data_IF_262381195820
#
_entry.id   IF_262381195820
#
_cell.length_a   1.000
_cell.length_b   1.000
_cell.length_c   1.000
_cell.angle_alpha   90.00
_cell.angle_beta   90.00
_cell.angle_gamma   90.00
#
_symmetry.space_group_name_H-M   'P 1'
#
loop_
_entity.id
_entity.type
_entity.pdbx_description
1 polymer ?
#
# COMPACT_ATOMS: atom_id res chain seq x y z
N UNK A 1 19.58 -21.47 0.08
CA UNK A 1 19.31 -19.70 -0.32
C UNK A 1 19.41 -19.43 1.65
N UNK A 2 20.31 -18.75 1.51
CA UNK A 2 20.81 -17.94 2.86
C UNK A 2 19.54 -17.41 3.52
N UNK A 3 19.12 -17.77 4.96
CA UNK A 3 18.05 -17.25 5.30
C UNK A 3 17.79 -15.90 5.81
N UNK A 4 19.08 -15.13 6.03
CA UNK A 4 19.11 -13.61 6.12
C UNK A 4 18.64 -12.67 5.11
N UNK A 5 19.22 -13.49 3.54
CA UNK A 5 18.98 -13.03 2.55
C UNK A 5 17.61 -13.35 2.06
N UNK A 6 17.15 -14.26 2.28
CA UNK A 6 15.77 -14.43 2.03
C UNK A 6 14.64 -14.04 3.22
N UNK A 7 14.97 -13.08 4.05
CA UNK A 7 14.33 -12.98 5.14
C UNK A 7 14.30 -10.95 4.23
N UNK A 8 15.47 -10.59 3.91
CA UNK A 8 15.55 -9.78 3.64
C UNK A 8 15.04 -8.94 2.07
N UNK A 9 15.21 -9.90 0.98
CA UNK A 9 14.14 -10.18 0.03
C UNK A 9 12.82 -9.72 0.22
N UNK A 10 12.21 -10.82 1.41
CA UNK A 10 10.70 -10.51 1.54
C UNK A 10 10.13 -9.00 1.90
N UNK A 11 11.24 -8.58 2.95
CA UNK A 11 10.58 -7.59 3.74
C UNK A 11 10.75 -6.16 2.75
N UNK A 12 11.84 -6.18 2.13
CA UNK A 12 11.87 -5.07 0.66
C UNK A 12 10.96 -5.19 -0.42
N UNK A 13 10.26 -6.21 -1.11
CA UNK A 13 9.81 -6.82 -1.85
C UNK A 13 8.07 -6.27 -1.10
N UNK A 14 7.90 -6.73 -0.04
CA UNK A 14 6.75 -6.15 0.80
C UNK A 14 6.60 -4.93 0.53
N UNK A 15 7.72 -3.84 0.61
CA UNK A 15 7.94 -2.79 0.91
C UNK A 15 8.50 -2.18 -0.19
N UNK A 16 8.41 -2.65 -1.62
CA UNK A 16 8.03 -1.64 -2.93
C UNK A 16 6.93 -2.08 -3.37
N UNK A 17 6.33 -3.06 -2.78
CA UNK A 17 5.12 -4.01 -3.82
C UNK A 17 3.93 -2.84 -3.19
N UNK A 18 4.18 -2.05 -2.09
CA UNK A 18 3.18 -1.47 -0.99
C UNK A 18 3.43 -0.11 -1.88
N UNK A 19 4.56 0.34 -1.97
CA UNK A 19 5.40 1.81 -2.35
C UNK A 19 4.74 1.90 -3.72
N UNK A 20 4.22 0.63 -4.79
CA UNK A 20 4.04 0.67 -5.92
C UNK A 20 2.78 1.39 -5.70
N UNK A 21 1.65 0.06 -5.32
CA UNK A 21 0.45 -0.44 -4.89
C UNK A 21 -0.22 1.17 -4.14
N UNK A 22 0.13 1.71 -3.09
CA UNK A 22 0.07 3.46 -3.14
C UNK A 22 0.07 4.31 -3.99
N UNK A 23 1.77 3.76 -4.33
CA UNK A 23 2.30 5.20 -4.77
C UNK A 23 1.59 5.20 -7.06
N UNK A 24 0.84 4.09 -7.19
CA UNK A 24 -0.43 4.62 -8.39
C UNK A 24 -1.28 5.67 -8.63
N UNK A 25 -1.43 5.97 -7.42
CA UNK A 25 -2.27 7.13 -7.26
C UNK A 25 -2.07 9.09 -7.47
N UNK A 26 -0.51 8.57 -7.84
CA UNK A 26 0.08 9.97 -8.07
C UNK A 26 -0.66 10.65 -9.72
N UNK A 27 -0.47 9.64 -10.68
CA UNK A 27 -1.57 9.44 -11.62
C UNK A 27 -2.83 10.56 -11.71
N UNK A 28 -3.36 10.32 -10.02
CA UNK A 28 -4.69 11.03 -10.17
C UNK A 28 -4.16 12.79 -10.10
N UNK A 29 -3.01 12.75 -9.95
CA UNK A 29 -2.35 14.08 -9.82
C UNK A 29 -2.01 14.63 -10.62
N UNK A 30 -1.39 13.67 -11.28
CA UNK A 30 -0.56 14.61 -13.53
C UNK A 30 -1.62 14.30 -14.31
N UNK A 31 -2.76 13.23 -13.95
CA UNK A 31 -3.14 13.11 -15.27
C UNK A 31 -4.57 14.84 -15.32
N UNK A 32 -4.63 14.50 -16.93
CA UNK A 32 -5.40 15.91 -17.21
C UNK A 32 -6.50 15.10 -16.63
N UNK A 33 -7.62 16.37 -16.55
CA UNK A 33 -8.78 15.95 -15.41
C UNK A 33 -9.62 15.34 -16.49
N UNK A 34 -10.48 15.13 -17.16
CA UNK A 34 -11.13 14.08 -18.04
C UNK A 34 -10.77 12.67 -18.14
N UNK A 35 -9.19 12.62 -18.43
CA UNK A 35 -8.60 11.49 -18.17
C UNK A 35 -8.54 10.44 -16.95
N UNK A 36 -8.53 11.22 -15.47
CA UNK A 36 -9.03 11.06 -14.21
C UNK A 36 -10.06 10.84 -14.08
N UNK A 37 -11.07 11.53 -14.78
CA UNK A 37 -12.64 11.27 -14.33
C UNK A 37 -12.68 10.13 -15.23
N UNK A 38 -12.45 9.95 -16.44
CA UNK A 38 -12.51 8.46 -17.10
C UNK A 38 -12.02 7.52 -16.39
N UNK A 39 -10.88 6.94 -16.17
CA UNK A 39 -10.35 5.97 -15.24
C UNK A 39 -11.28 5.98 -14.35
N UNK A 40 -11.80 6.89 -13.34
CA UNK A 40 -12.54 6.79 -12.03
C UNK A 40 -14.21 6.32 -12.50
N UNK A 41 -14.52 6.71 -13.40
CA UNK A 41 -16.20 6.05 -14.35
C UNK A 41 -15.75 4.87 -14.40
N UNK A 42 -15.13 4.47 -15.17
CA UNK A 42 -14.50 3.21 -15.77
C UNK A 42 -14.09 1.95 -14.54
N UNK A 43 -14.02 2.28 -13.07
CA UNK A 43 -13.90 1.96 -11.83
C UNK A 43 -14.79 1.74 -11.41
N UNK A 44 -15.74 3.06 -11.09
CA UNK A 44 -17.42 3.21 -10.89
C UNK A 44 -18.01 2.21 -11.15
N UNK A 45 -18.05 1.92 -12.75
CA UNK A 45 -18.46 1.11 -13.76
C UNK A 45 -19.94 1.73 -13.97
N UNK A 46 -19.90 3.35 -13.86
CA UNK A 46 -20.88 4.01 -14.16
C UNK A 46 -20.03 5.39 -14.31
N UNK A 47 -20.96 6.15 -15.13
CA UNK A 47 -20.55 7.90 -15.54
C UNK A 47 -20.38 8.55 -14.52
N UNK A 48 -19.10 9.18 -13.63
CA UNK A 48 -18.97 10.03 -12.89
C UNK A 48 -19.09 11.86 -13.35
N UNK A 49 -19.87 12.74 -13.10
CA UNK A 49 -20.10 13.83 -13.95
C UNK A 49 -18.78 14.89 -13.09
N UNK A 50 -18.23 15.07 -14.29
CA UNK A 50 -16.92 16.13 -13.49
C UNK A 50 -17.47 17.18 -12.32
N UNK A 51 -17.01 17.59 -11.68
CA UNK A 51 -16.89 18.99 -11.06
C UNK A 51 -15.66 19.39 -10.52
N UNK A 52 -15.62 20.67 -10.37
CA UNK A 52 -14.68 21.41 -9.62
C UNK A 52 -13.94 20.80 -8.35
N UNK A 53 -15.25 20.40 -7.42
CA UNK A 53 -14.79 20.05 -6.23
C UNK A 53 -14.18 18.41 -5.78
N UNK A 54 -14.60 17.84 -7.16
CA UNK A 54 -14.85 16.06 -6.96
C UNK A 54 -13.56 16.32 -7.60
N UNK A 55 -12.55 17.14 -8.91
CA UNK A 55 -11.37 17.42 -9.33
C UNK A 55 -10.57 17.18 -8.27
N UNK A 56 -10.93 18.54 -7.15
CA UNK A 56 -10.51 18.58 -5.81
C UNK A 56 -9.54 17.28 -5.07
N UNK A 57 -10.79 17.26 -4.48
CA UNK A 57 -10.81 15.73 -3.82
C UNK A 57 -10.15 15.03 -4.21
N UNK A 58 -10.69 14.44 -5.97
CA UNK A 58 -9.28 13.10 -6.59
C UNK A 58 -8.27 13.47 -6.20
N UNK A 59 -7.89 14.54 -6.66
CA UNK A 59 -5.95 15.23 -6.66
C UNK A 59 -5.60 15.07 -5.15
N UNK A 60 -6.50 15.56 -3.72
CA UNK A 60 -6.05 15.99 -2.69
C UNK A 60 -6.03 14.45 -2.32
N UNK A 61 -6.90 13.31 -2.52
CA UNK A 61 -6.61 12.31 -1.97
C UNK A 61 -5.46 11.06 -2.96
N UNK A 62 -5.30 11.50 -3.77
CA UNK A 62 -4.27 11.03 -4.91
C UNK A 62 -2.96 11.11 -4.14
N UNK A 63 -2.68 12.69 -3.98
CA UNK A 63 -1.58 13.21 -3.31
C UNK A 63 -0.76 12.68 -1.92
N UNK A 64 -2.63 12.09 -1.17
CA UNK A 64 -2.46 11.43 -0.05
C UNK A 64 -1.65 10.42 -0.20
N UNK A 65 -2.02 9.61 -0.76
CA UNK A 65 -1.51 8.21 -1.14
C UNK A 65 -0.49 8.32 -1.86
N UNK A 66 0.06 8.71 -2.50
CA UNK A 66 1.23 9.39 -3.38
C UNK A 66 2.01 9.37 -2.38
N UNK A 67 1.94 9.87 -1.28
CA UNK A 67 3.16 10.29 -0.12
C UNK A 67 2.84 9.04 0.47
N UNK A 68 1.80 8.21 0.89
CA UNK A 68 1.98 6.92 1.59
C UNK A 68 2.66 5.16 0.79
N UNK A 69 2.92 6.17 -0.73
CA UNK A 69 3.86 5.40 -1.61
C UNK A 69 5.52 5.76 -1.27
N UNK A 70 5.14 6.65 -0.98
CA UNK A 70 6.95 7.38 -1.30
C UNK A 70 7.60 7.20 0.56
N UNK A 71 6.81 7.01 0.92
CA UNK A 71 6.86 6.46 2.24
C UNK A 71 7.61 4.79 2.37
N UNK A 72 6.53 4.33 2.28
CA UNK A 72 7.38 2.64 1.47
C UNK A 72 8.36 2.41 1.36
N UNK A 73 8.87 3.52 -0.21
CA UNK A 73 9.89 3.51 -0.81
C UNK A 73 10.74 3.81 -0.24
N UNK A 74 10.66 4.80 0.88
CA UNK A 74 12.08 5.39 1.58
C UNK A 74 12.39 3.88 2.77
N UNK A 75 11.48 3.45 3.10
CA UNK A 75 11.59 2.29 3.95
C UNK A 75 12.37 1.08 3.17
N UNK A 76 11.88 0.77 1.91
CA UNK A 76 12.69 -0.19 1.23
C UNK A 76 13.85 0.02 0.94
N UNK A 77 14.55 1.39 1.09
CA UNK A 77 15.87 1.67 0.98
C UNK A 77 16.62 1.29 2.04
N UNK A 78 16.15 1.56 3.23
CA UNK A 78 16.77 0.71 4.68
C UNK A 78 15.96 0.67 5.67
N UNK A 79 14.99 -0.81 5.68
CA UNK A 79 13.81 -0.90 6.09
C UNK A 79 14.31 -0.87 7.87
N UNK A 80 16.19 -1.39 8.50
CA UNK A 80 15.95 -1.32 9.47
C UNK A 80 16.45 -0.03 10.08
N UNK A 81 16.83 1.03 9.08
CA UNK A 81 17.16 2.34 9.96
C UNK A 81 15.97 2.76 10.32
N UNK A 82 14.75 3.03 10.23
CA UNK A 82 13.59 3.45 10.51
C UNK A 82 12.32 2.69 11.08
N UNK A 83 12.82 1.56 11.93
CA UNK A 83 12.36 0.28 12.04
C UNK A 83 10.91 0.74 12.50
N UNK A 84 10.63 1.55 13.76
CA UNK A 84 9.57 2.09 13.98
C UNK A 84 8.62 2.69 12.97
N UNK A 85 8.53 3.18 11.93
CA UNK A 85 7.79 3.93 10.67
C UNK A 85 7.91 2.48 9.88
N UNK A 86 9.03 1.87 9.10
CA UNK A 86 8.49 0.58 8.88
C UNK A 86 6.93 -0.64 9.46
N UNK A 87 7.34 -0.40 10.87
CA UNK A 87 6.70 -1.18 11.13
C UNK A 87 4.90 -0.60 11.03
N UNK A 88 5.69 0.35 11.46
CA UNK A 88 3.62 1.24 11.44
C UNK A 88 3.25 0.94 10.43
N UNK A 89 4.03 1.59 8.86
CA UNK A 89 3.91 1.35 7.55
C UNK A 89 3.05 -0.02 6.78
N UNK A 90 4.30 -0.72 7.72
CA UNK A 90 3.15 -2.64 7.29
C UNK A 90 1.78 -3.03 8.23
N UNK A 91 1.71 -2.15 9.01
CA UNK A 91 0.60 -2.43 10.24
C UNK A 91 -0.40 -1.78 9.31
N UNK A 92 -0.46 -0.26 9.10
CA UNK A 92 -1.18 0.28 8.01
C UNK A 92 -1.70 -0.70 6.89
N UNK A 93 -0.53 -0.93 5.99
CA UNK A 93 -1.26 -1.84 4.94
C UNK A 93 -2.12 -3.06 5.50
N UNK A 94 -1.30 -4.08 6.87
CA UNK A 94 -2.44 -4.92 6.92
C UNK A 94 -4.04 -4.87 7.33
N UNK A 95 -3.71 -3.34 8.03
CA UNK A 95 -5.24 -3.33 8.75
C UNK A 95 -5.88 -2.33 7.09
N UNK A 96 -5.57 -1.74 6.23
CA UNK A 96 -6.50 -1.44 4.73
C UNK A 96 -6.89 -2.34 4.52
N UNK A 97 -5.92 -3.69 4.66
CA UNK A 97 -6.54 -5.09 3.82
C UNK A 97 -7.56 -5.58 4.28
N UNK A 98 -7.53 -5.49 5.76
CA UNK A 98 -9.05 -5.86 6.63
C UNK A 98 -10.01 -5.12 7.22
N UNK A 99 -9.92 -4.28 6.45
CA UNK A 99 -10.93 -2.98 6.03
C UNK A 99 -11.72 -2.99 4.63
N UNK A 100 -10.34 -3.09 3.65
CA UNK A 100 -10.87 -3.68 3.10
C UNK A 100 -11.93 -4.97 2.25
N UNK A 101 -11.48 -5.74 3.09
CA UNK A 101 -12.12 -7.04 2.92
C UNK A 101 -13.46 -6.56 3.72
N UNK A 102 -13.41 -5.88 4.96
CA UNK A 102 -15.05 -5.74 5.83
C UNK A 102 -16.14 -4.82 5.12
N UNK A 103 -14.93 -3.99 4.32
CA UNK A 103 -16.27 -3.12 3.56
C UNK A 103 -16.43 -3.30 2.40
N UNK A 104 -15.67 -4.41 1.72
CA UNK A 104 -16.02 -4.85 0.26
C UNK A 104 -17.15 -5.80 0.66
N UNK A 105 -17.37 -6.96 1.82
CA UNK A 105 -18.31 -8.08 2.15
C UNK A 105 -19.49 -6.68 2.61
N UNK A 106 -19.47 -5.56 3.43
CA UNK A 106 -20.75 -4.88 3.79
C UNK A 106 -21.21 -4.02 2.49
N UNK A 107 -20.88 -4.02 1.10
CA UNK A 107 -21.34 -3.85 0.01
C UNK A 107 -21.62 -4.50 -0.97
N UNK A 108 -21.73 -5.96 -0.05
CA UNK A 108 -21.79 -7.08 -1.60
C UNK A 108 -20.79 -7.04 -2.98
N UNK A 109 -19.31 -6.62 -2.61
CA UNK A 109 -18.65 -6.77 -3.67
C UNK A 109 -18.34 -8.12 -3.94
N UNK A 110 -18.71 -8.79 -4.60
CA UNK A 110 -18.08 -10.12 -4.76
C UNK A 110 -17.06 -10.20 -6.16
N UNK A 111 -16.73 -8.95 -6.49
CA UNK A 111 -15.74 -8.72 -7.58
C UNK A 111 -14.18 -8.88 -7.39
N UNK A 112 -13.55 -9.04 -8.87
CA UNK A 112 -11.90 -9.29 -8.28
C UNK A 112 -11.50 -7.68 -8.31
N UNK A 113 -11.43 -6.93 -8.16
CA UNK A 113 -11.35 -5.64 -7.85
C UNK A 113 -10.94 -5.49 -6.07
N UNK A 114 -12.34 -5.45 -5.18
CA UNK A 114 -12.33 -5.58 -3.72
C UNK A 114 -11.57 -7.00 -3.03
N UNK A 115 -11.60 -8.32 -3.85
CA UNK A 115 -10.48 -9.16 -3.45
C UNK A 115 -8.96 -8.55 -3.59
N UNK A 116 -8.49 -7.94 -4.90
CA UNK A 116 -7.30 -7.43 -5.10
C UNK A 116 -6.78 -6.50 -4.11
N UNK A 117 -7.70 -5.68 -3.73
CA UNK A 117 -7.29 -4.59 -2.68
C UNK A 117 -7.34 -5.26 -1.67
N UNK A 118 -8.03 -5.95 -1.16
CA UNK A 118 -7.82 -7.03 0.22
C UNK A 118 -7.21 -7.81 0.32
N UNK A 119 -6.22 -7.99 -0.90
CA UNK A 119 -5.03 -9.26 -0.74
C UNK A 119 -3.87 -8.61 -1.02
N UNK A 120 -3.74 -7.28 -1.21
CA UNK A 120 -2.55 -6.27 -1.90
C UNK A 120 -1.93 -6.15 -0.49
N UNK A 121 -3.41 -5.58 0.58
CA UNK A 121 -3.11 -4.93 1.94
C UNK A 121 -2.70 -6.11 2.95
N UNK A 122 -2.93 -7.33 2.66
CA UNK A 122 -3.27 -8.13 3.50
C UNK A 122 -1.76 -8.91 3.45
N UNK A 123 -1.79 -9.26 2.20
CA UNK A 123 -0.33 -10.25 1.94
C UNK A 123 0.93 -9.17 2.11
N UNK A 124 1.37 -7.89 1.76
CA UNK A 124 1.97 -6.94 1.67
C UNK A 124 2.82 -6.77 3.21
N UNK A 125 1.62 -6.91 4.06
CA UNK A 125 1.35 -6.42 5.52
C UNK A 125 1.84 -7.68 6.25
N UNK A 126 1.00 -8.15 6.73
CA UNK A 126 1.56 -10.10 6.92
C UNK A 126 3.31 -10.39 6.60
N UNK A 127 3.57 -10.48 5.32
CA UNK A 127 4.88 -10.83 4.66
C UNK A 127 5.81 -10.01 5.87
N UNK A 128 5.25 -8.45 5.23
CA UNK A 128 6.49 -7.47 5.98
C UNK A 128 6.73 -7.71 7.09
N UNK A 129 5.47 -7.41 8.13
CA UNK A 129 5.57 -7.80 9.45
C UNK A 129 6.35 -8.47 9.74
N UNK A 130 6.25 -9.94 9.21
CA UNK A 130 6.18 -11.24 9.54
C UNK A 130 8.10 -11.05 9.27
N UNK A 131 8.67 -10.93 8.09
CA UNK A 131 9.81 -10.25 7.88
C UNK A 131 10.86 -9.39 8.49
N UNK A 132 10.60 -8.49 8.88
CA UNK A 132 11.00 -7.64 9.83
C UNK A 132 10.92 -7.97 10.78
N UNK A 133 10.20 -8.52 11.59
CA UNK A 133 10.49 -9.38 12.96
C UNK A 133 11.51 -10.07 13.36
N UNK A 134 11.77 -10.96 12.35
CA UNK A 134 12.87 -11.68 11.69
C UNK A 134 13.56 -10.90 11.78
N UNK A 135 14.03 -10.03 10.94
CA UNK A 135 15.53 -9.37 10.83
C UNK A 135 15.88 -8.57 11.64
N UNK A 136 14.99 -8.31 12.74
CA UNK A 136 15.29 -6.95 14.52
C UNK A 136 15.45 -8.10 15.35
N UNK A 137 15.17 -9.90 14.78
CA UNK A 137 15.81 -11.12 16.18
C UNK A 137 17.11 -11.13 15.54
N UNK A 138 17.54 -11.41 14.57
CA UNK A 138 19.52 -11.30 13.94
C UNK A 138 19.99 -10.58 13.96
N UNK A 139 19.78 -9.26 14.11
CA UNK A 139 20.32 -7.86 14.45
C UNK A 139 20.87 -7.66 15.84
N UNK A 140 20.21 -8.01 16.87
CA UNK A 140 20.12 -8.23 18.10
C UNK A 140 21.91 -8.79 18.78
N UNK A 141 22.30 -7.97 19.53
CA UNK A 141 23.57 -8.67 19.57
C UNK A 141 23.57 -9.60 20.85
N UNK A 142 24.01 -10.97 20.88
CA UNK A 142 24.06 -12.37 21.75
C UNK A 142 24.30 -11.66 23.14
N UNK A 143 23.59 -11.79 24.17
CA UNK A 143 24.08 -11.44 25.52
C UNK A 143 25.03 -12.37 25.65
N UNK A 144 26.17 -11.78 26.03
CA UNK A 144 27.92 -12.47 26.62
C UNK A 144 27.29 -13.07 27.89
#
# INVERSE_FOLDING_TARGET
MNPALAIAIALRASLIIAALGWGISLAAVVLPHDQAFAVLSSMAGEEIAPSPILGYWLRMTGLAFAFIGCLFGYCACAPLRVPGLTRALLAFNLLSGVAFLVVGAAYGLDDHPSAADALFGLSTGCIGLIALGLAERDDRPSPT
#
